data_IF_101975649464
#
_entry.id   IF_101975649464
#
_cell.length_a   1.000
_cell.length_b   1.000
_cell.length_c   1.000
_cell.angle_alpha   90.00
_cell.angle_beta   90.00
_cell.angle_gamma   90.00
#
_symmetry.space_group_name_H-M   'P 1'
#
loop_
_entity.id
_entity.type
_entity.pdbx_description
1 polymer ?
#
# COMPACT_ATOMS: atom_id res chain seq x y z
N UNK A 1 22.76 -72.89 -38.47
CA UNK A 1 22.18 -72.23 -38.87
C UNK A 1 21.69 -71.14 -37.35
N UNK A 2 22.54 -69.85 -37.14
CA UNK A 2 22.16 -69.20 -36.15
C UNK A 2 21.07 -67.94 -37.22
N UNK A 3 20.06 -67.74 -36.59
CA UNK A 3 19.26 -66.43 -36.69
C UNK A 3 20.24 -65.25 -35.93
N UNK A 4 20.60 -64.44 -36.85
CA UNK A 4 21.15 -62.97 -35.68
C UNK A 4 19.59 -62.15 -35.41
N UNK A 5 19.54 -61.92 -34.26
CA UNK A 5 18.10 -60.64 -34.17
C UNK A 5 18.85 -59.26 -34.31
N UNK A 6 18.16 -58.55 -34.95
CA UNK A 6 18.77 -56.81 -35.06
C UNK A 6 18.54 -56.04 -33.80
N UNK A 7 20.28 -55.09 -33.64
CA UNK A 7 20.00 -54.26 -32.99
C UNK A 7 19.34 -53.27 -32.92
N UNK A 8 18.70 -52.89 -31.47
CA UNK A 8 18.09 -52.15 -31.15
C UNK A 8 18.74 -51.23 -31.38
N UNK A 9 18.57 -49.70 -32.14
CA UNK A 9 19.41 -48.34 -31.65
C UNK A 9 18.41 -47.56 -30.51
N UNK A 10 20.09 -47.36 -29.70
CA UNK A 10 19.31 -46.23 -28.60
C UNK A 10 18.49 -45.05 -29.15
N UNK A 11 17.30 -45.27 -28.18
CA UNK A 11 16.32 -43.93 -28.33
C UNK A 11 17.35 -42.78 -28.08
N UNK A 12 16.23 -41.43 -28.84
CA UNK A 12 17.47 -40.31 -28.63
C UNK A 12 16.60 -39.39 -27.38
N UNK A 13 17.20 -38.45 -26.34
CA UNK A 13 16.82 -37.60 -25.43
C UNK A 13 15.45 -37.51 -25.83
N UNK A 14 14.54 -37.75 -24.98
CA UNK A 14 12.70 -36.86 -24.71
C UNK A 14 13.22 -35.87 -24.50
N UNK A 15 11.94 -34.89 -25.22
CA UNK A 15 11.96 -33.86 -24.97
C UNK A 15 11.62 -33.84 -23.28
N UNK A 16 12.43 -32.88 -22.32
CA UNK A 16 12.50 -32.22 -20.98
C UNK A 16 10.89 -31.62 -21.08
N UNK A 17 10.88 -32.59 -19.67
CA UNK A 17 8.79 -31.84 -19.15
C UNK A 17 9.49 -30.76 -19.02
N UNK A 18 8.49 -29.94 -19.43
CA UNK A 18 8.50 -28.22 -19.13
C UNK A 18 7.62 -28.00 -17.72
N UNK A 19 9.11 -27.87 -17.03
CA UNK A 19 8.84 -27.62 -15.68
C UNK A 19 8.18 -26.20 -15.45
N UNK A 20 6.72 -26.85 -14.93
CA UNK A 20 6.16 -24.70 -14.36
C UNK A 20 7.29 -24.12 -13.40
N UNK A 21 7.22 -23.50 -13.27
CA UNK A 21 8.20 -22.35 -13.06
C UNK A 21 7.88 -22.31 -11.27
N UNK A 22 8.27 -23.21 -10.20
CA UNK A 22 7.98 -22.67 -9.07
C UNK A 22 8.53 -21.00 -8.19
N UNK A 23 8.27 -20.48 -7.61
CA UNK A 23 8.41 -19.68 -6.87
C UNK A 23 10.08 -19.49 -6.29
N UNK A 24 10.41 -20.59 -6.13
CA UNK A 24 12.24 -21.01 -5.67
C UNK A 24 12.73 -20.25 -7.04
N UNK A 25 12.47 -20.02 -8.32
CA UNK A 25 13.59 -19.62 -9.65
C UNK A 25 13.88 -18.21 -9.48
N UNK A 26 13.25 -17.30 -8.67
CA UNK A 26 13.45 -16.23 -8.37
C UNK A 26 14.46 -15.72 -7.54
N UNK A 27 15.71 -14.95 -8.24
CA UNK A 27 16.87 -14.44 -7.44
C UNK A 27 16.35 -14.03 -6.15
N UNK A 28 17.35 -13.99 -5.56
CA UNK A 28 17.05 -12.82 -3.69
C UNK A 28 16.89 -11.20 -4.64
N UNK A 29 17.70 -10.91 -5.42
CA UNK A 29 18.24 -9.71 -5.54
C UNK A 29 17.13 -8.81 -6.56
N UNK A 30 16.37 -9.96 -7.30
CA UNK A 30 14.69 -9.37 -8.06
C UNK A 30 13.40 -9.85 -6.88
N UNK A 31 13.65 -10.54 -5.85
CA UNK A 31 12.64 -10.86 -4.66
C UNK A 31 12.88 -9.31 -4.00
N UNK A 32 14.18 -9.07 -3.54
CA UNK A 32 14.37 -7.18 -3.05
C UNK A 32 13.86 -6.27 -3.56
N UNK A 33 14.18 -6.29 -4.99
CA UNK A 33 13.66 -5.14 -6.12
C UNK A 33 11.90 -5.44 -5.91
N UNK A 34 10.90 -6.87 -6.03
CA UNK A 34 9.96 -6.63 -6.22
C UNK A 34 9.29 -5.94 -4.83
N UNK A 35 9.56 -6.44 -3.52
CA UNK A 35 9.17 -5.72 -2.56
C UNK A 35 9.56 -4.31 -1.98
N UNK A 36 11.23 -3.73 -2.31
CA UNK A 36 11.47 -2.24 -2.42
C UNK A 36 10.49 -1.77 -3.17
N UNK A 37 9.94 -1.88 -4.50
CA UNK A 37 9.20 -1.47 -5.17
C UNK A 37 7.33 -1.71 -5.12
N UNK A 38 7.32 -2.67 -4.77
CA UNK A 38 5.64 -3.10 -3.50
C UNK A 38 5.55 -1.60 -2.71
N UNK A 39 7.02 -1.83 -1.54
CA UNK A 39 6.79 -0.69 -0.62
C UNK A 39 6.73 0.84 -1.24
N UNK A 40 7.28 1.14 -1.95
CA UNK A 40 7.53 2.33 -2.41
C UNK A 40 5.78 2.70 -3.45
N UNK A 41 5.29 2.09 -3.58
CA UNK A 41 3.84 1.88 -4.42
C UNK A 41 3.28 2.25 -3.28
N UNK A 42 2.77 1.42 -2.61
CA UNK A 42 2.04 1.42 -0.93
C UNK A 42 2.16 2.98 -0.97
N UNK A 43 2.91 3.61 -0.48
CA UNK A 43 3.57 5.06 -0.30
C UNK A 43 2.71 6.32 -1.15
N UNK A 44 2.40 5.56 -2.24
CA UNK A 44 2.07 6.67 -3.35
C UNK A 44 1.03 7.53 -3.19
N UNK A 45 0.80 8.78 -3.43
CA UNK A 45 -0.05 9.82 -2.91
C UNK A 45 -1.22 9.55 -3.59
N UNK A 46 -1.26 8.92 -4.74
CA UNK A 46 -2.56 9.02 -6.31
C UNK A 46 -2.76 7.48 -6.14
N UNK A 47 -2.74 6.68 -5.17
CA UNK A 47 -3.26 5.34 -5.31
C UNK A 47 -4.46 5.14 -5.55
N UNK A 48 -5.57 4.49 -6.26
CA UNK A 48 -6.75 5.01 -6.43
C UNK A 48 -7.35 3.73 -5.54
N UNK A 49 -6.84 2.50 -5.30
CA UNK A 49 -7.24 1.42 -4.54
C UNK A 49 -6.32 0.34 -4.10
N UNK A 50 -5.77 0.04 -2.44
CA UNK A 50 -5.17 -0.70 -2.18
C UNK A 50 -5.39 -2.30 -2.65
N UNK A 51 -6.65 -2.61 -3.19
CA UNK A 51 -6.68 -3.93 -3.45
C UNK A 51 -5.87 -4.56 -4.74
N UNK A 52 -5.58 -5.85 -4.56
CA UNK A 52 -4.45 -6.51 -5.45
C UNK A 52 -5.32 -6.67 -6.54
N UNK A 53 -6.86 -7.08 -6.63
CA UNK A 53 -7.53 -6.97 -8.08
C UNK A 53 -8.02 -5.85 -8.19
N UNK A 54 -8.54 -5.52 -9.57
CA UNK A 54 -9.29 -4.12 -9.51
C UNK A 54 -10.54 -5.38 -9.88
N UNK A 55 -11.06 -5.24 -9.24
CA UNK A 55 -12.37 -5.16 -8.67
C UNK A 55 -12.83 -4.86 -9.48
N UNK A 56 -14.02 -5.64 -10.31
CA UNK A 56 -14.99 -4.86 -11.10
C UNK A 56 -15.98 -4.06 -10.80
N UNK A 57 -16.19 -4.85 -9.38
CA UNK A 57 -17.16 -3.56 -8.36
C UNK A 57 -16.66 -2.19 -8.81
N UNK A 58 -15.60 -2.10 -8.43
CA UNK A 58 -14.69 -0.43 -8.25
C UNK A 58 -14.29 0.19 -8.97
N UNK A 59 -14.45 -0.50 -10.57
CA UNK A 59 -13.55 -0.10 -11.81
C UNK A 59 -12.38 0.85 -11.85
N UNK A 60 -11.75 0.66 -10.97
CA UNK A 60 -10.17 0.77 -11.02
C UNK A 60 -9.23 0.24 -11.22
N UNK A 61 -8.50 0.15 -12.38
CA UNK A 61 -7.31 -0.54 -12.78
C UNK A 61 -5.65 -0.27 -12.31
N UNK A 62 -5.91 0.74 -11.54
CA UNK A 62 -4.64 1.32 -11.08
C UNK A 62 -4.63 1.17 -9.35
N UNK A 63 -3.65 -0.20 -8.94
CA UNK A 63 -3.75 -1.02 -7.44
C UNK A 63 -2.26 -1.35 -7.56
N UNK A 64 -1.23 -1.60 -6.14
CA UNK A 64 -0.40 -1.87 -6.43
C UNK A 64 0.14 -2.66 -7.05
N UNK A 65 -0.87 -3.51 -7.56
CA UNK A 65 -0.24 -5.07 -8.14
C UNK A 65 0.14 -4.27 -9.80
N UNK A 66 -0.62 -3.89 -10.22
CA UNK A 66 -0.63 -3.07 -11.88
C UNK A 66 0.55 -2.28 -12.00
N UNK A 67 0.67 -1.44 -10.48
CA UNK A 67 1.73 -0.65 -10.31
C UNK A 67 3.17 -1.06 -10.61
N UNK A 68 3.29 -2.24 -10.04
CA UNK A 68 4.27 -2.73 -9.55
C UNK A 68 4.82 -3.87 -11.02
N UNK A 69 3.58 -3.91 -11.51
CA UNK A 69 3.69 -4.35 -13.10
C UNK A 69 4.11 -3.58 -13.70
N UNK A 70 3.88 -2.36 -13.89
CA UNK A 70 4.14 -1.42 -14.77
C UNK A 70 5.93 -0.78 -14.66
N UNK A 71 6.28 -0.28 -13.11
CA UNK A 71 7.72 -0.87 -13.29
C UNK A 71 8.63 -1.92 -13.52
N UNK A 72 8.13 -3.32 -13.32
CA UNK A 72 8.81 -4.22 -13.96
C UNK A 72 8.72 -4.34 -15.38
N UNK A 73 7.53 -3.74 -16.15
CA UNK A 73 7.83 -3.58 -17.69
C UNK A 73 8.48 -2.49 -18.28
N UNK A 74 8.72 -1.42 -17.67
CA UNK A 74 9.71 -0.56 -17.58
C UNK A 74 11.45 -0.71 -17.51
N UNK A 75 11.89 -1.77 -16.64
CA UNK A 75 13.09 -1.86 -16.81
C UNK A 75 14.02 -2.63 -18.01
N UNK A 76 14.73 -2.63 -18.12
CA UNK A 76 15.28 -2.78 -19.84
C UNK A 76 15.82 -4.47 -19.91
N UNK A 77 16.02 -4.51 -20.98
CA UNK A 77 16.15 -5.92 -21.38
C UNK A 77 17.35 -7.09 -20.55
N UNK A 78 17.85 -6.18 -20.21
CA UNK A 78 19.21 -6.48 -19.54
C UNK A 78 19.04 -6.87 -18.42
N UNK A 79 18.62 -6.16 -17.54
CA UNK A 79 17.90 -6.17 -16.15
C UNK A 79 16.86 -7.76 -16.47
N UNK A 80 16.33 -7.88 -17.16
CA UNK A 80 15.51 -8.94 -17.34
C UNK A 80 15.86 -10.05 -17.40
N UNK A 81 16.97 -9.87 -18.21
CA UNK A 81 17.65 -11.17 -18.84
C UNK A 81 18.35 -11.82 -17.27
N UNK A 82 18.94 -10.73 -16.49
CA UNK A 82 19.71 -10.96 -15.69
C UNK A 82 18.99 -11.26 -14.11
N UNK A 83 17.40 -11.00 -13.78
CA UNK A 83 16.79 -11.07 -12.69
C UNK A 83 15.41 -12.10 -13.18
N UNK A 84 15.14 -12.28 -14.04
CA UNK A 84 13.98 -13.00 -14.49
C UNK A 84 14.27 -14.36 -14.91
N UNK A 85 14.07 -15.53 -14.90
CA UNK A 85 13.84 -16.97 -15.39
C UNK A 85 13.51 -16.92 -16.69
N UNK A 86 14.24 -17.68 -17.63
CA UNK A 86 14.28 -17.96 -18.82
C UNK A 86 12.65 -19.10 -18.77
N UNK A 87 11.64 -18.87 -19.48
CA UNK A 87 10.28 -19.44 -19.59
C UNK A 87 9.48 -18.82 -18.83
N UNK A 88 9.52 -17.60 -18.35
CA UNK A 88 8.40 -16.33 -17.34
C UNK A 88 7.30 -16.73 -17.92
N UNK A 89 6.75 -16.55 -19.24
CA UNK A 89 5.74 -16.29 -20.09
C UNK A 89 5.57 -17.77 -20.19
N UNK A 90 5.57 -19.12 -19.54
CA UNK A 90 4.72 -20.20 -19.68
C UNK A 90 4.31 -20.80 -18.32
N UNK A 91 3.74 -19.76 -17.37
CA UNK A 91 3.37 -19.64 -16.14
C UNK A 91 2.91 -18.90 -15.08
N UNK A 92 2.13 -18.66 -14.12
CA UNK A 92 1.45 -17.48 -13.29
C UNK A 92 2.84 -17.36 -12.33
N UNK A 93 4.31 -17.76 -11.88
CA UNK A 93 4.96 -17.57 -10.79
C UNK A 93 5.14 -16.18 -10.84
N UNK A 94 5.27 -15.52 -11.79
CA UNK A 94 5.67 -14.07 -11.67
C UNK A 94 4.61 -13.50 -10.77
N UNK A 95 3.52 -13.43 -11.80
CA UNK A 95 2.03 -12.99 -10.73
C UNK A 95 1.82 -13.70 -9.66
N UNK A 96 1.85 -14.44 -9.57
CA UNK A 96 1.93 -14.98 -7.74
C UNK A 96 2.98 -14.03 -6.76
N UNK A 97 4.66 -14.17 -7.22
CA UNK A 97 5.01 -13.93 -6.67
C UNK A 97 4.33 -12.35 -6.24
N UNK A 98 4.31 -11.55 -7.08
CA UNK A 98 3.73 -10.11 -7.27
C UNK A 98 2.27 -9.99 -6.53
N UNK A 99 1.92 -10.51 -6.36
CA UNK A 99 0.75 -11.03 -5.75
C UNK A 99 1.24 -11.08 -3.75
N UNK A 100 1.88 -11.92 -4.00
CA UNK A 100 1.67 -12.71 -2.44
C UNK A 100 3.16 -11.35 -1.83
N UNK A 101 3.86 -10.85 -2.82
CA UNK A 101 4.62 -9.54 -2.27
C UNK A 101 3.88 -8.35 -1.89
N UNK A 102 2.72 -8.06 -2.94
CA UNK A 102 1.57 -6.71 -2.23
C UNK A 102 1.04 -7.33 -0.78
N UNK A 103 0.76 -8.52 -1.17
CA UNK A 103 -0.19 -9.15 0.26
C UNK A 103 0.08 -8.78 1.70
N UNK A 104 1.73 -9.10 1.19
CA UNK A 104 2.76 -9.34 2.60
C UNK A 104 3.25 -7.97 2.54
N UNK A 105 3.76 -7.05 2.24
CA UNK A 105 3.94 -5.82 2.30
C UNK A 105 3.04 -4.84 2.94
N UNK A 106 1.44 -5.09 2.32
CA UNK A 106 0.41 -4.75 2.79
C UNK A 106 0.06 -4.96 4.36
N UNK A 107 0.13 -6.02 4.40
CA UNK A 107 0.06 -6.60 5.89
C UNK A 107 0.87 -5.81 6.92
N UNK A 108 2.73 -5.89 6.26
CA UNK A 108 3.46 -4.94 7.13
C UNK A 108 2.74 -3.21 7.34
N UNK A 109 2.65 -3.09 6.55
CA UNK A 109 1.99 -1.45 6.42
C UNK A 109 0.49 -1.33 7.38
N UNK A 110 -0.37 -2.23 7.36
CA UNK A 110 -0.86 -2.12 8.45
C UNK A 110 -0.26 -2.27 9.62
N UNK A 111 0.22 -2.74 10.11
CA UNK A 111 1.06 -3.36 11.51
C UNK A 111 1.40 -1.85 11.78
N UNK A 112 1.96 -1.28 10.84
CA UNK A 112 2.95 -0.06 11.24
C UNK A 112 1.95 1.33 11.48
N UNK A 113 0.94 1.04 10.53
CA UNK A 113 -0.30 2.15 10.52
C UNK A 113 -1.26 2.41 11.79
N UNK A 114 -1.13 0.92 12.51
CA UNK A 114 -2.03 0.35 13.40
C UNK A 114 -1.31 0.81 14.86
N UNK A 115 -0.21 1.00 15.06
CA UNK A 115 0.75 1.14 15.94
C UNK A 115 -0.04 2.10 17.03
N UNK A 116 -0.25 1.77 18.34
CA UNK A 116 -1.11 2.34 19.28
C UNK A 116 -2.85 2.41 18.78
N UNK A 117 -2.97 1.97 17.99
CA UNK A 117 -4.97 2.10 17.31
C UNK A 117 -5.08 0.52 18.06
N UNK A 118 -4.25 -0.56 18.52
CA UNK A 118 -4.98 -1.58 19.35
C UNK A 118 -5.23 -1.34 20.34
N UNK A 119 -6.83 -2.00 20.52
CA UNK A 119 -7.10 -2.45 22.41
C UNK A 119 -6.65 -3.64 22.74
N UNK A 120 -6.08 -4.49 22.08
CA UNK A 120 -5.45 -5.52 22.71
C UNK A 120 -3.97 -5.49 23.35
N UNK A 121 -3.71 -5.89 24.37
CA UNK A 121 -2.75 -5.52 25.44
C UNK A 121 -2.86 -4.31 25.57
N UNK A 122 -1.64 -3.97 26.25
CA UNK A 122 -1.51 -2.28 27.36
C UNK A 122 -1.70 -1.61 26.36
N UNK A 123 -2.79 -0.47 27.16
CA UNK A 123 -2.66 0.73 26.06
C UNK A 123 -1.87 1.36 25.95
N UNK A 124 -1.42 1.98 24.88
CA UNK A 124 -0.22 2.16 24.10
C UNK A 124 -0.84 3.71 23.23
N UNK A 125 0.12 4.81 23.73
CA UNK A 125 -0.22 5.87 23.19
C UNK A 125 0.31 6.20 21.78
N UNK A 126 -1.31 6.45 21.21
CA UNK A 126 -1.08 6.66 19.90
C UNK A 126 0.09 7.86 18.98
N UNK A 127 0.76 7.20 18.13
CA UNK A 127 2.22 8.45 18.19
C UNK A 127 2.01 9.44 17.29
N UNK A 128 2.38 10.35 17.37
CA UNK A 128 1.97 11.79 16.69
C UNK A 128 2.37 11.78 15.03
N UNK A 129 1.89 12.10 14.05
CA UNK A 129 1.80 11.78 13.12
C UNK A 129 3.44 12.37 12.34
N UNK A 130 3.99 13.23 12.83
CA UNK A 130 5.18 13.05 12.35
C UNK A 130 5.96 11.66 12.40
N UNK A 131 5.81 11.23 13.47
CA UNK A 131 6.54 10.11 14.21
C UNK A 131 6.43 9.36 13.41
N UNK A 132 4.88 8.77 13.33
CA UNK A 132 4.41 7.59 11.93
C UNK A 132 5.33 7.47 11.30
N UNK A 133 4.84 8.83 10.42
CA UNK A 133 5.33 8.94 9.04
C UNK A 133 7.07 8.67 8.88
N UNK A 134 7.39 8.86 9.72
CA UNK A 134 9.05 8.70 9.76
C UNK A 134 9.60 7.16 10.06
N UNK A 135 8.91 6.19 11.28
CA UNK A 135 8.70 5.18 10.87
C UNK A 135 7.96 3.98 10.15
N UNK A 136 7.02 4.70 9.10
CA UNK A 136 6.92 3.80 7.56
C UNK A 136 7.89 4.30 6.51
N UNK A 137 8.12 5.38 6.80
CA UNK A 137 9.23 5.25 5.53
C UNK A 137 10.56 4.94 5.95
N UNK A 138 11.35 4.94 7.29
CA UNK A 138 12.21 4.23 7.76
C UNK A 138 12.81 2.63 7.62
N UNK A 139 11.26 1.93 7.79
CA UNK A 139 10.45 0.67 7.53
C UNK A 139 10.43 0.18 6.02
N UNK A 140 9.68 1.23 5.29
CA UNK A 140 9.70 0.99 4.06
C UNK A 140 10.33 1.15 2.90
N UNK A 141 11.49 2.04 2.99
CA UNK A 141 12.63 2.88 1.93
C UNK A 141 13.78 2.48 2.21
N UNK A 142 14.87 2.00 1.64
CA UNK A 142 15.81 1.36 2.19
C UNK A 142 16.86 2.51 2.61
N UNK A 143 16.73 3.68 1.76
CA UNK A 143 17.35 4.63 2.30
C UNK A 143 17.43 5.97 3.13
N UNK A 144 16.19 5.23 3.97
CA UNK A 144 15.37 5.95 5.13
C UNK A 144 15.59 4.96 6.33
N UNK A 145 16.28 3.80 6.18
CA UNK A 145 16.11 2.62 7.67
C UNK A 145 17.44 3.24 8.51
N UNK A 146 18.47 3.92 8.36
CA UNK A 146 19.37 4.56 8.87
C UNK A 146 19.39 5.83 9.39
N UNK A 147 18.38 6.52 9.17
CA UNK A 147 17.77 7.85 8.76
C UNK A 147 17.00 8.64 9.51
N UNK A 148 17.18 10.04 10.52
CA UNK A 148 16.95 10.45 11.69
C UNK A 148 15.31 11.15 11.57
N UNK A 149 14.33 11.24 12.19
CA UNK A 149 13.34 11.51 11.80
C UNK A 149 12.95 13.01 11.09
N UNK A 150 13.59 13.76 11.09
CA UNK A 150 14.28 15.30 10.87
C UNK A 150 14.12 15.54 8.92
N UNK A 151 15.86 14.42 8.66
CA UNK A 151 15.66 13.93 7.89
C UNK A 151 14.82 13.39 6.69
N UNK A 152 14.31 12.13 6.84
CA UNK A 152 13.33 11.74 6.54
C UNK A 152 12.35 12.58 5.90
N UNK A 153 11.86 13.64 7.20
CA UNK A 153 10.91 14.71 6.73
C UNK A 153 10.72 15.81 5.73
N UNK A 154 12.26 16.04 5.49
CA UNK A 154 13.26 16.98 4.92
C UNK A 154 13.29 16.63 3.44
N UNK A 155 13.37 15.18 3.16
CA UNK A 155 13.48 14.33 2.32
C UNK A 155 12.82 14.86 1.26
N UNK A 156 12.90 15.24 -0.35
CA UNK A 156 12.49 15.51 -1.52
C UNK A 156 11.07 14.38 -1.81
N UNK A 157 11.74 13.00 -1.25
CA UNK A 157 11.36 12.01 -2.11
C UNK A 157 9.16 11.91 -0.84
N UNK A 158 10.08 12.35 0.23
CA UNK A 158 8.58 12.24 1.16
C UNK A 158 7.36 13.39 1.22
N UNK A 159 6.95 13.80 -0.09
CA UNK A 159 6.22 14.95 -0.67
C UNK A 159 4.85 15.28 0.48
N UNK A 160 4.62 16.33 0.41
CA UNK A 160 3.54 16.39 1.09
C UNK A 160 2.40 15.52 0.98
N UNK A 161 1.87 15.31 0.08
CA UNK A 161 1.18 14.44 -0.31
C UNK A 161 1.16 12.72 0.13
N UNK A 162 2.04 12.60 -0.09
CA UNK A 162 2.79 10.92 1.05
C UNK A 162 2.30 11.49 2.36
N UNK A 163 2.54 12.46 3.01
CA UNK A 163 2.22 12.40 4.20
C UNK A 163 0.60 12.83 4.56
N UNK A 164 0.15 13.10 3.52
CA UNK A 164 -1.12 13.03 3.56
C UNK A 164 -2.18 11.78 3.77
N UNK A 165 -1.22 10.71 2.50
CA UNK A 165 -1.79 9.44 1.97
C UNK A 165 -1.64 9.09 3.74
N UNK A 166 -0.17 8.70 4.49
CA UNK A 166 0.02 8.08 5.73
C UNK A 166 -1.34 8.71 6.63
N UNK A 167 -1.42 10.13 6.55
CA UNK A 167 -2.51 10.18 7.84
C UNK A 167 -4.19 9.73 7.03
N UNK A 168 -4.19 10.09 6.26
CA UNK A 168 -5.52 9.05 5.57
C UNK A 168 -5.75 7.68 5.97
N UNK A 169 -4.48 6.91 5.44
CA UNK A 169 -4.83 5.55 6.05
C UNK A 169 -4.38 5.35 7.40
N UNK A 170 -4.16 6.01 8.68
CA UNK A 170 -4.03 5.62 9.60
C UNK A 170 -5.74 6.48 10.38
N UNK A 171 -6.57 7.72 9.95
CA UNK A 171 -7.60 7.89 9.69
C UNK A 171 -8.63 7.08 9.51
N UNK A 172 -8.43 5.89 8.61
CA UNK A 172 -9.55 5.10 8.00
C UNK A 172 -9.13 3.82 8.79
N UNK A 173 -8.09 3.63 9.79
CA UNK A 173 -7.55 2.53 10.71
C UNK A 173 -7.98 2.71 11.82
N UNK A 174 -8.01 3.89 12.18
CA UNK A 174 -9.08 4.06 13.46
C UNK A 174 -10.83 4.45 12.71
N UNK A 175 -11.37 4.87 12.30
CA UNK A 175 -12.36 4.79 11.92
C UNK A 175 -13.01 2.95 11.82
N UNK A 176 -12.32 1.86 10.98
CA UNK A 176 -12.54 0.56 10.84
C UNK A 176 -12.38 0.09 12.50
N UNK A 177 -11.48 0.16 13.29
CA UNK A 177 -11.53 0.19 14.81
C UNK A 177 -12.90 0.62 15.47
N UNK A 178 -13.36 2.10 15.48
CA UNK A 178 -14.26 2.17 15.97
C UNK A 178 -15.50 1.75 15.39
N UNK A 179 -15.53 1.12 14.25
CA UNK A 179 -16.79 0.78 13.46
C UNK A 179 -16.83 -0.87 14.01
N UNK A 180 -16.05 -1.62 14.01
CA UNK A 180 -15.66 -2.84 14.60
C UNK A 180 -16.03 -3.04 15.55
N UNK A 181 -16.23 -2.07 16.47
CA UNK A 181 -17.13 -2.23 18.22
C UNK A 181 -18.48 -2.19 18.19
N UNK A 182 -18.34 -1.88 16.84
CA UNK A 182 -20.57 -1.56 16.52
C UNK A 182 -21.46 -2.67 15.62
N UNK A 183 -19.95 -3.45 15.29
CA UNK A 183 -20.74 -4.54 14.19
C UNK A 183 -20.82 -5.81 15.05
N UNK A 184 -21.43 -6.61 14.49
CA UNK A 184 -21.64 -8.52 14.73
C UNK A 184 -20.67 -9.04 14.10
N UNK A 185 -20.13 -10.22 14.57
CA UNK A 185 -19.18 -10.65 14.19
C UNK A 185 -19.49 -11.44 12.73
N UNK A 186 -20.59 -11.16 12.28
CA UNK A 186 -21.10 -11.44 10.89
C UNK A 186 -20.54 -10.52 9.73
N UNK A 187 -20.78 -9.32 10.54
CA UNK A 187 -20.63 -7.87 9.32
C UNK A 187 -19.07 -7.29 9.14
N UNK A 188 -18.06 -7.71 9.80
CA UNK A 188 -16.38 -7.63 9.86
C UNK A 188 -16.21 -7.40 8.54
N UNK A 189 -15.72 -5.81 7.91
CA UNK A 189 -14.94 -5.29 6.78
C UNK A 189 -13.90 -5.15 7.27
N UNK A 190 -13.03 -6.15 6.28
CA UNK A 190 -11.67 -5.52 6.05
C UNK A 190 -11.21 -3.75 6.00
N UNK A 191 -9.69 -3.72 6.89
CA UNK A 191 -9.66 -2.58 6.97
C UNK A 191 -9.64 -1.83 5.61
N UNK A 192 -8.56 -2.68 4.61
CA UNK A 192 -8.41 -2.07 3.52
C UNK A 192 -9.88 -2.02 2.45
N UNK A 193 -10.76 -2.31 2.46
CA UNK A 193 -12.22 -2.67 2.09
C UNK A 193 -13.01 -1.28 2.48
N UNK A 194 -12.26 -0.65 3.95
CA UNK A 194 -12.76 0.51 3.84
C UNK A 194 -12.37 1.57 3.33
N UNK A 195 -10.97 1.48 3.47
CA UNK A 195 -10.66 2.67 2.34
C UNK A 195 -10.57 2.60 1.14
N UNK A 196 -10.62 1.31 0.18
CA UNK A 196 -10.71 1.23 -0.99
C UNK A 196 -12.88 1.99 -1.28
N UNK A 197 -13.46 1.55 -0.69
CA UNK A 197 -14.46 2.48 -0.81
C UNK A 197 -14.41 3.83 -0.91
N UNK A 198 -13.68 4.42 0.44
CA UNK A 198 -14.23 5.77 0.88
C UNK A 198 -13.44 6.24 -0.33
N UNK A 199 -11.78 5.56 -1.10
CA UNK A 199 -11.37 5.99 -1.86
C UNK A 199 -12.29 6.58 -3.36
N UNK A 200 -13.18 5.40 -3.68
CA UNK A 200 -14.25 5.37 -4.55
C UNK A 200 -15.14 5.88 -4.64
N UNK A 201 -15.78 6.56 -3.20
CA UNK A 201 -16.73 7.82 -2.90
C UNK A 201 -15.77 9.21 -3.32
N UNK A 202 -14.42 9.56 -2.95
CA UNK A 202 -14.26 10.89 -3.11
C UNK A 202 -13.82 11.07 -4.78
N UNK A 203 -13.09 9.57 -5.50
CA UNK A 203 -13.38 9.98 -6.97
C UNK A 203 -14.50 10.51 -7.57
N UNK A 204 -15.79 10.18 -6.90
CA UNK A 204 -16.96 10.97 -7.49
C UNK A 204 -17.01 12.30 -7.14
N UNK A 205 -16.32 13.04 -6.37
CA UNK A 205 -16.29 14.33 -5.68
C UNK A 205 -15.28 15.31 -6.52
N UNK A 206 -15.42 16.59 -6.36
CA UNK A 206 -14.29 17.47 -7.36
C UNK A 206 -12.94 17.12 -6.30
N UNK A 207 -12.13 17.85 -7.23
CA UNK A 207 -10.46 17.62 -6.79
C UNK A 207 -10.61 18.65 -5.47
N UNK A 208 -11.10 19.79 -5.35
CA UNK A 208 -11.04 20.98 -4.08
C UNK A 208 -11.86 20.02 -3.06
N UNK A 209 -13.04 19.16 -3.64
CA UNK A 209 -13.66 18.18 -2.23
C UNK A 209 -12.75 17.81 -1.57
N UNK A 210 -11.80 16.59 -2.26
CA UNK A 210 -10.94 15.60 -2.08
C UNK A 210 -9.19 16.65 -1.06
N UNK A 211 -9.47 17.70 -1.58
CA UNK A 211 -8.29 18.52 -0.72
C UNK A 211 -8.59 19.14 0.24
N UNK A 212 -9.65 19.73 0.44
CA UNK A 212 -10.71 20.00 1.70
C UNK A 212 -10.87 18.70 2.39
N UNK A 213 -11.14 17.77 2.32
CA UNK A 213 -11.41 16.23 2.78
C UNK A 213 -9.84 16.15 3.81
N UNK A 214 -8.54 15.94 2.85
CA UNK A 214 -7.60 15.56 3.23
C UNK A 214 -6.75 16.64 4.32
N UNK A 215 -7.48 17.83 3.87
CA UNK A 215 -6.61 18.98 5.11
C UNK A 215 -7.28 18.64 6.47
N UNK A 216 -8.59 18.46 6.53
CA UNK A 216 -9.19 18.45 7.61
C UNK A 216 -9.16 17.17 8.41
N UNK A 217 -9.15 16.02 7.79
CA UNK A 217 -8.31 14.94 8.33
C UNK A 217 -6.80 14.98 8.71
N UNK A 218 -5.99 15.80 8.36
CA UNK A 218 -5.09 15.85 8.70
C UNK A 218 -4.82 17.06 9.93
N UNK A 219 -5.93 18.07 9.64
CA UNK A 219 -5.75 19.02 11.37
C UNK A 219 -6.31 18.34 12.18
N UNK A 220 -7.37 17.32 12.53
CA UNK A 220 -7.91 16.59 12.85
C UNK A 220 -7.15 15.24 13.41
N UNK A 221 -5.89 14.90 12.98
CA UNK A 221 -5.68 13.85 13.24
C UNK A 221 -4.07 14.46 14.09
N UNK A 222 -4.02 15.24 13.87
CA UNK A 222 -2.58 16.59 14.57
C UNK A 222 -2.92 16.61 15.66
N UNK A 223 -4.25 17.37 16.07
CA UNK A 223 -4.84 18.01 17.39
C UNK A 223 -5.45 16.56 18.49
N UNK A 224 -5.74 15.34 17.98
CA UNK A 224 -6.09 14.46 18.25
C UNK A 224 -4.72 13.60 18.95
N UNK A 225 -3.71 13.21 18.00
CA UNK A 225 -2.82 12.47 18.39
C UNK A 225 -1.37 13.03 18.79
N UNK A 226 -1.50 13.53 20.08
CA UNK A 226 0.00 13.72 20.29
C UNK A 226 1.26 13.21 20.92
N UNK A 227 0.98 11.63 20.77
CA UNK A 227 2.10 11.08 21.27
C UNK A 227 1.87 10.65 22.74
N UNK A 228 0.69 11.39 23.60
CA UNK A 228 0.84 11.01 24.80
C UNK A 228 -0.62 10.02 25.12
N UNK A 229 -1.57 10.55 24.42
CA UNK A 229 -2.73 9.82 24.68
C UNK A 229 -3.42 8.26 23.46
N UNK A 230 -3.84 7.66 24.05
CA UNK A 230 -4.42 6.20 24.28
C UNK A 230 -5.60 6.36 23.05
N UNK A 231 -6.34 5.37 22.04
CA UNK A 231 -7.65 5.56 21.92
C UNK A 231 -8.73 5.66 22.83
N UNK A 232 -8.50 5.27 23.99
CA UNK A 232 -9.33 5.54 25.10
C UNK A 232 -9.61 6.46 26.12
N UNK A 233 -8.33 7.51 25.63
CA UNK A 233 -8.44 9.25 26.39
C UNK A 233 -9.34 9.92 25.02
N UNK A 234 -9.24 9.70 24.14
CA UNK A 234 -10.26 10.49 23.01
C UNK A 234 -11.46 10.13 22.97
N UNK A 235 -12.53 10.83 23.10
CA UNK A 235 -13.66 10.64 22.46
C UNK A 235 -14.35 10.05 21.25
N UNK A 236 -14.95 9.35 21.53
CA UNK A 236 -15.50 8.67 19.76
C UNK A 236 -16.01 9.48 18.95
N UNK A 237 -16.77 10.60 19.46
CA UNK A 237 -17.48 11.53 18.34
C UNK A 237 -16.03 12.72 17.88
N UNK A 238 -15.02 12.72 18.83
CA UNK A 238 -14.05 13.60 17.98
C UNK A 238 -12.75 13.02 17.50
N UNK A 239 -13.31 11.63 16.91
CA UNK A 239 -12.53 10.31 15.55
C UNK A 239 -13.11 10.47 14.77
N UNK A 240 -14.31 11.14 14.80
CA UNK A 240 -15.36 10.72 13.20
C UNK A 240 -15.14 11.76 11.92
N UNK A 241 -15.35 11.23 10.92
CA UNK A 241 -15.31 11.58 9.72
C UNK A 241 -15.61 13.09 10.05
N UNK A 242 -14.95 14.20 9.44
CA UNK A 242 -15.32 15.35 8.77
C UNK A 242 -17.02 15.24 8.35
N UNK A 243 -17.76 16.61 9.02
CA UNK A 243 -18.78 16.29 8.16
C UNK A 243 -19.09 16.83 6.51
N UNK A 244 -20.23 16.07 6.38
CA UNK A 244 -19.71 16.78 4.82
C UNK A 244 -20.53 17.88 4.25
N UNK A 245 -20.93 18.49 5.21
CA UNK A 245 -20.95 19.61 5.25
C UNK A 245 -20.00 20.98 5.25
N UNK A 246 -18.90 20.33 6.44
CA UNK A 246 -17.90 21.36 6.39
C UNK A 246 -16.88 21.48 5.19
N UNK A 247 -17.07 19.86 4.99
CA UNK A 247 -16.10 19.67 3.98
C UNK A 247 -16.20 20.27 2.33
N UNK A 248 -17.56 20.44 2.33
CA UNK A 248 -18.31 21.44 1.36
C UNK A 248 -18.27 22.77 1.13
N UNK A 249 -18.31 23.19 2.16
CA UNK A 249 -17.77 24.79 2.87
C UNK A 249 -16.32 25.10 2.36
N UNK A 250 -15.23 24.31 3.34
CA UNK A 250 -13.95 24.14 2.86
C UNK A 250 -13.85 24.14 1.52
N UNK A 251 -14.13 22.81 0.83
CA UNK A 251 -14.29 23.28 -0.84
C UNK A 251 -14.90 24.38 -1.08
N UNK A 252 -15.70 24.80 -1.14
CA UNK A 252 -15.78 25.95 -1.89
C UNK A 252 -15.09 27.54 -1.70
N UNK A 253 -14.39 27.56 -0.75
CA UNK A 253 -13.47 28.60 0.10
C UNK A 253 -12.23 28.34 -0.95
N UNK A 254 -11.60 27.10 -1.30
CA UNK A 254 -10.74 26.27 -1.92
C UNK A 254 -10.66 26.95 -3.62
N UNK A 255 -12.20 27.19 -3.86
CA UNK A 255 -12.45 27.41 -5.40
C UNK A 255 -12.80 28.79 -5.75
N UNK A 256 -12.91 29.76 -4.70
CA UNK A 256 -13.07 30.92 -4.58
C UNK A 256 -11.21 31.53 -4.65
N UNK A 257 -11.09 31.10 -3.58
CA UNK A 257 -9.21 31.20 -3.62
C UNK A 257 -8.15 30.30 -4.03
N UNK A 258 -7.74 30.02 -4.97
CA UNK A 258 -6.80 29.41 -5.86
C UNK A 258 -5.64 29.78 -5.03
N UNK A 259 -5.21 28.66 -4.18
CA UNK A 259 -4.30 28.97 -3.12
C UNK A 259 -3.08 28.70 -4.10
N UNK A 260 -1.77 29.03 -4.93
CA UNK A 260 -0.90 28.40 -4.57
C UNK A 260 -0.26 27.62 -3.40
N UNK A 261 0.52 26.65 -4.32
CA UNK A 261 1.54 25.57 -3.48
C UNK A 261 1.24 25.71 -1.79
N UNK A 262 0.43 25.05 -1.19
CA UNK A 262 -0.28 25.35 0.61
C UNK A 262 1.05 24.50 0.75
N UNK A 263 2.64 25.55 1.46
CA UNK A 263 3.51 24.89 2.17
C UNK A 263 2.32 24.53 3.52
N UNK A 264 2.57 23.24 3.53
CA UNK A 264 2.37 22.30 4.83
C UNK A 264 3.74 22.80 5.83
N UNK A 265 3.69 23.62 6.51
CA UNK A 265 4.59 24.23 7.93
C UNK A 265 4.55 22.53 8.96
N UNK A 266 6.05 22.49 9.15
CA UNK A 266 5.73 21.34 9.82
C UNK A 266 5.28 21.34 12.10
#
# INVERSE_FOLDING_TARGET
>A
MYVVAPAQLPAGPEPTATQTPTDQQFSSAFRTWVRETTRRVLLAKDLQSYRSQASRRLRVADTPFTRVQAELDRQDEAFRAAHLPPNIAQGDALERLLCDTVKSEKAALAILIKIGLTRAGPPNPVPRLCKLIAHVYAAFHPDFQWQADHQIHSDKQVTPGAKIQICYIRFMANLNRINQNHRTLNRQKLFWDDIDEDLARLRRKSSAYGVAYSQLIFNLDQATWTGEKTVNDVEEAAQQVPPHKEVQSRAATLVEEPNEEVALEE
#
